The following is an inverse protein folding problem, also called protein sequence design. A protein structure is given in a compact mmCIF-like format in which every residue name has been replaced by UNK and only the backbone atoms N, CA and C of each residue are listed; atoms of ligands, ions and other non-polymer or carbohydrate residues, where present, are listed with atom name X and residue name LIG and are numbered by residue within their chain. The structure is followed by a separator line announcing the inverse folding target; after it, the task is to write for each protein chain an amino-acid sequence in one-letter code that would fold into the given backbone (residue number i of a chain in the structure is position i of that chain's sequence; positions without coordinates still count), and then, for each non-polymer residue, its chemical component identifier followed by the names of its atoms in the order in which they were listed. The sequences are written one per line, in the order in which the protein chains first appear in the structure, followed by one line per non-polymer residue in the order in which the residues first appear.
data_IF_960018264676
#
_entry.id   IF_960018264676
#
_cell.length_a   1.000
_cell.length_b   1.000
_cell.length_c   1.000
_cell.angle_alpha   90.00
_cell.angle_beta   90.00
_cell.angle_gamma   90.00
#
_symmetry.space_group_name_H-M   'P 1'
#
loop_
_entity.id
_entity.type
_entity.pdbx_description
1 polymer ?
#
# COMPACT_ATOMS: atom_id res chain seq x y z
N UNK A 1 -14.31 -2.82 -21.08
CA UNK A 1 -12.68 -2.48 -21.74
C UNK A 1 -12.23 -3.00 -22.56
N UNK A 2 -11.74 -2.09 -23.75
CA UNK A 2 -11.35 -2.56 -25.03
C UNK A 2 -9.48 -2.90 -24.76
N UNK A 3 -9.17 -4.21 -25.27
CA UNK A 3 -7.86 -4.78 -25.41
C UNK A 3 -6.74 -3.80 -24.79
N UNK A 4 -6.90 -2.35 -26.10
CA UNK A 4 -6.38 -1.57 -26.27
C UNK A 4 -5.87 -0.88 -24.74
N UNK A 5 -7.09 -0.85 -23.76
CA UNK A 5 -7.27 0.05 -22.53
C UNK A 5 -6.33 -0.34 -21.26
N UNK A 6 -6.36 -1.55 -21.21
CA UNK A 6 -5.63 -2.72 -19.91
C UNK A 6 -4.19 -2.16 -19.47
N UNK A 7 -3.14 -2.30 -21.04
CA UNK A 7 -2.25 -1.10 -20.62
C UNK A 7 -1.90 0.15 -19.74
N UNK A 8 -3.09 1.24 -20.15
CA UNK A 8 -2.77 2.07 -19.56
C UNK A 8 -3.87 2.72 -17.72
N UNK A 9 -4.36 1.72 -17.66
CA UNK A 9 -5.42 1.33 -16.90
C UNK A 9 -4.48 0.76 -15.52
N UNK A 10 -3.64 -0.46 -16.02
CA UNK A 10 -2.57 -1.37 -15.09
C UNK A 10 -1.56 -0.08 -14.89
N UNK A 11 -1.25 0.45 -15.56
CA UNK A 11 0.28 1.67 -15.60
C UNK A 11 -0.25 2.85 -14.44
N UNK A 12 -1.85 3.03 -14.08
CA UNK A 12 -2.11 3.81 -13.14
C UNK A 12 -2.57 3.19 -12.09
N UNK A 13 -2.94 2.27 -12.02
CA UNK A 13 -3.02 1.52 -10.35
C UNK A 13 -1.80 1.48 -9.83
N UNK A 14 -0.68 0.77 -10.87
CA UNK A 14 0.76 0.96 -10.82
C UNK A 14 1.74 1.91 -9.83
N UNK A 15 0.77 3.25 -10.33
CA UNK A 15 1.45 4.71 -10.18
C UNK A 15 1.05 5.36 -8.63
N UNK A 16 -0.26 4.44 -9.29
CA UNK A 16 -0.89 5.13 -7.98
C UNK A 16 -0.32 4.15 -6.37
N UNK A 17 -0.25 2.88 -6.61
CA UNK A 17 0.69 1.86 -5.54
C UNK A 17 2.03 2.41 -5.34
N UNK A 18 2.82 2.69 -6.38
CA UNK A 18 3.78 3.74 -6.01
C UNK A 18 4.10 4.77 -5.36
N UNK A 19 3.13 5.76 -5.77
CA UNK A 19 2.64 6.84 -4.85
C UNK A 19 2.56 7.00 -3.20
N UNK A 20 1.62 6.08 -3.08
CA UNK A 20 1.23 5.59 -1.84
C UNK A 20 2.27 4.77 -0.52
N UNK A 21 3.00 3.91 -1.24
CA UNK A 21 4.37 2.96 -0.82
C UNK A 21 5.47 3.97 -0.79
N UNK A 22 5.68 5.06 -1.40
CA UNK A 22 6.67 5.87 -1.47
C UNK A 22 6.09 7.63 -0.18
N UNK A 23 4.79 7.73 0.27
CA UNK A 23 3.96 8.05 1.09
C UNK A 23 3.85 7.82 2.65
N UNK A 24 4.32 6.46 2.36
CA UNK A 24 4.35 5.52 3.77
C UNK A 24 6.20 5.24 4.45
N UNK A 25 6.66 5.24 3.15
CA UNK A 25 8.05 4.77 3.18
C UNK A 25 8.68 6.28 3.65
N UNK A 26 8.48 7.23 3.24
CA UNK A 26 9.10 8.59 3.43
C UNK A 26 8.79 9.60 4.29
N UNK A 27 7.07 9.00 4.43
CA UNK A 27 6.36 10.71 4.72
C UNK A 27 5.66 9.46 6.61
N UNK A 28 5.28 8.71 6.34
CA UNK A 28 4.36 8.76 7.57
C UNK A 28 5.35 7.72 8.97
N UNK A 29 5.68 6.60 7.98
CA UNK A 29 7.01 5.89 8.97
C UNK A 29 8.03 6.66 9.46
N UNK A 30 8.70 7.66 8.83
CA UNK A 30 9.84 8.77 8.89
C UNK A 30 8.87 9.23 9.95
N UNK A 31 8.01 9.57 9.77
CA UNK A 31 7.64 11.16 11.01
C UNK A 31 7.29 10.11 12.19
N UNK A 32 6.57 8.89 12.08
CA UNK A 32 6.51 8.19 13.24
C UNK A 32 8.26 7.82 13.99
N UNK A 33 9.06 7.18 13.17
CA UNK A 33 10.28 7.36 13.97
C UNK A 33 11.08 8.37 14.72
N UNK A 34 11.18 9.54 13.94
CA UNK A 34 11.43 10.54 14.45
C UNK A 34 10.30 11.33 16.01
N UNK A 35 9.56 10.94 16.39
CA UNK A 35 8.31 11.01 17.12
C UNK A 35 8.72 9.66 18.17
N UNK A 36 8.81 8.54 17.75
CA UNK A 36 9.36 7.51 18.91
C UNK A 36 11.00 8.08 19.04
N UNK A 37 11.93 8.17 18.14
CA UNK A 37 13.04 8.87 18.92
C UNK A 37 13.59 10.16 20.16
N UNK A 38 12.51 11.04 19.82
CA UNK A 38 12.14 12.31 20.83
C UNK A 38 11.59 11.62 22.09
N UNK A 39 10.57 10.77 22.23
CA UNK A 39 9.74 10.07 23.23
C UNK A 39 11.50 9.11 23.86
N UNK A 40 11.71 8.24 23.70
CA UNK A 40 12.80 7.40 23.97
C UNK A 40 14.17 9.00 24.27
N UNK A 41 14.73 10.14 23.40
CA UNK A 41 15.21 10.75 24.20
C UNK A 41 14.71 11.39 25.47
N UNK A 42 13.04 11.35 25.47
CA UNK A 42 12.42 12.52 26.94
C UNK A 42 12.65 11.21 27.83
N UNK A 43 12.61 10.18 27.78
CA UNK A 43 12.16 8.94 28.67
C UNK A 43 13.63 8.87 29.07
N UNK A 44 14.43 8.69 28.42
CA UNK A 44 16.02 8.44 28.90
C UNK A 44 16.86 9.32 29.73
N UNK A 45 16.57 10.58 29.60
CA UNK A 45 17.34 11.80 30.26
C UNK A 45 15.66 12.32 31.81
N UNK A 46 14.86 11.29 31.63
CA UNK A 46 13.77 11.61 33.08
C UNK A 46 14.38 10.58 34.22
N UNK A 47 15.17 11.70 35.06
CA UNK A 47 15.52 11.47 36.09
C UNK A 47 14.96 10.45 37.50
N UNK A 48 13.15 10.61 37.01
CA UNK A 48 12.38 10.58 37.98
C UNK A 48 11.90 9.50 38.05
N UNK A 49 12.15 8.20 36.68
CA UNK A 49 12.12 6.94 36.64
C UNK A 49 13.10 6.17 36.65
N UNK A 50 12.58 5.36 37.80
CA UNK A 50 13.67 4.39 38.49
C UNK A 50 13.92 2.66 37.65
N UNK A 51 12.83 2.58 36.98
CA UNK A 51 12.99 1.43 36.34
C UNK A 51 12.55 1.01 34.96
N UNK A 52 13.12 0.15 34.55
CA UNK A 52 12.52 -0.06 33.01
C UNK A 52 10.81 0.14 32.96
N UNK A 53 10.55 -0.55 33.68
CA UNK A 53 8.78 -0.63 33.88
C UNK A 53 8.25 0.68 33.67
N UNK A 54 8.68 1.55 34.76
CA UNK A 54 8.56 2.75 34.64
C UNK A 54 8.68 3.82 33.20
N UNK A 55 10.04 3.29 32.59
CA UNK A 55 9.96 3.97 31.43
C UNK A 55 9.45 3.55 30.78
N UNK A 56 9.06 2.47 30.45
CA UNK A 56 7.91 1.46 29.33
C UNK A 56 6.40 2.36 29.33
N UNK A 57 6.41 2.09 30.61
CA UNK A 57 4.64 2.82 30.23
C UNK A 57 4.45 4.08 30.46
N UNK A 58 5.85 5.26 30.89
CA UNK A 58 6.10 6.55 29.96
C UNK A 58 5.69 6.65 28.77
N UNK A 59 6.53 5.64 28.21
CA UNK A 59 6.65 5.70 26.56
C UNK A 59 4.92 5.43 26.17
N UNK A 60 4.07 4.18 26.82
CA UNK A 60 2.80 3.55 26.30
C UNK A 60 2.01 5.31 26.51
N UNK A 61 2.06 5.72 27.52
CA UNK A 61 1.97 7.07 27.65
C UNK A 61 1.90 8.41 26.29
N UNK A 62 3.20 8.56 26.35
CA UNK A 62 3.38 9.39 24.63
C UNK A 62 3.21 8.57 23.63
N UNK A 63 3.28 7.65 23.46
CA UNK A 63 2.42 6.81 22.47
C UNK A 63 0.86 6.98 22.15
N UNK A 64 0.37 6.78 23.56
CA UNK A 64 -1.12 7.48 23.27
C UNK A 64 -1.45 9.22 23.27
N UNK A 65 -0.88 9.72 23.14
CA UNK A 65 -0.86 11.14 22.59
C UNK A 65 -1.72 11.03 21.19
N UNK A 66 -2.27 12.12 21.16
CA UNK A 66 -3.41 12.96 20.13
C UNK A 66 -2.03 12.64 18.58
N UNK A 67 -0.98 13.20 18.87
CA UNK A 67 -0.45 13.22 17.73
C UNK A 67 0.05 11.82 16.89
N UNK A 68 1.03 11.20 17.81
CA UNK A 68 1.43 9.96 17.58
C UNK A 68 0.47 9.03 17.26
N UNK A 69 -1.04 8.88 17.57
CA UNK A 69 -2.37 7.94 16.94
C UNK A 69 -2.55 8.33 15.84
N UNK A 70 -2.51 9.73 15.67
CA UNK A 70 -3.14 10.24 14.19
C UNK A 70 -2.20 9.91 13.30
N UNK A 71 -0.92 9.95 13.50
CA UNK A 71 0.05 9.50 12.34
C UNK A 71 -0.17 7.92 12.57
N UNK A 72 -0.16 7.43 13.33
CA UNK A 72 -0.47 5.85 12.87
C UNK A 72 -1.33 5.34 11.92
N UNK A 73 -2.73 5.98 13.00
CA UNK A 73 -3.93 5.94 12.31
C UNK A 73 -4.25 6.31 10.72
N UNK A 74 -3.12 7.14 10.10
CA UNK A 74 -2.81 7.47 8.80
C UNK A 74 -2.24 6.88 8.23
N UNK A 75 -1.27 6.24 8.83
CA UNK A 75 -0.39 5.18 8.56
C UNK A 75 -1.17 3.75 7.93
N UNK A 76 -1.52 3.51 8.94
CA UNK A 76 -2.83 2.25 8.53
C UNK A 76 -3.69 2.04 7.42
N UNK A 77 -4.60 3.43 7.53
CA UNK A 77 -5.57 4.12 6.28
C UNK A 77 -4.83 3.64 4.79
N UNK A 78 -3.69 4.14 5.00
CA UNK A 78 -2.83 4.51 3.52
C UNK A 78 -2.38 3.10 2.78
N UNK A 79 -2.07 2.24 4.10
CA UNK A 79 -1.66 0.41 3.82
C UNK A 79 -3.18 0.13 3.42
N UNK A 80 -3.83 0.54 4.11
CA UNK A 80 -5.13 -0.06 3.39
C UNK A 80 -5.43 -0.34 2.19
N UNK A 81 -5.60 1.17 2.02
CA UNK A 81 -5.89 1.98 0.49
C UNK A 81 -4.63 0.79 -0.54
N UNK A 82 -3.32 0.95 0.07
CA UNK A 82 -2.52 0.17 -0.97
C UNK A 82 -2.79 -0.84 -0.96
N UNK A 83 -3.21 -2.04 -0.42
CA UNK A 83 -3.71 -3.20 -0.64
C UNK A 83 -4.80 -3.14 -1.01
N UNK A 84 -5.59 -2.76 -1.30
CA UNK A 84 -6.94 -2.67 -1.56
C UNK A 84 -6.66 -2.76 -3.27
N UNK A 85 -5.44 -1.79 -3.51
CA UNK A 85 -5.48 -1.19 -4.97
C UNK A 85 -4.34 -2.61 -5.78
N UNK A 86 -3.68 -2.95 -5.11
CA UNK A 86 -2.87 -4.29 -4.98
C UNK A 86 -4.12 -5.50 -5.69
N UNK A 87 -5.36 -5.79 -5.05
CA UNK A 87 -5.76 -6.52 -5.63
C UNK A 87 -6.40 -6.09 -6.97
N UNK A 88 -6.96 -4.66 -6.82
CA UNK A 88 -8.08 -4.29 -8.26
C UNK A 88 -6.27 -4.59 -9.05
N UNK A 89 -5.56 -4.28 -9.44
CA UNK A 89 -4.33 -4.67 -10.22
C UNK A 89 -4.61 -5.91 -10.45
N UNK A 90 -4.38 -7.05 -9.53
CA UNK A 90 -4.18 -8.15 -10.11
C UNK A 90 -5.69 -8.58 -11.08
N UNK A 91 -6.87 -8.13 -10.11
CA UNK A 91 -8.06 -8.54 -11.05
C UNK A 91 -7.67 -8.03 -12.53
N UNK A 92 -7.17 -6.39 -12.53
CA UNK A 92 -7.13 -6.01 -14.28
C UNK A 92 -6.18 -7.09 -14.63
N UNK A 93 -5.30 -7.11 -14.50
CA UNK A 93 -4.12 -8.48 -14.95
C UNK A 93 -5.11 -9.58 -15.75
N UNK A 94 -5.88 -10.06 -14.28
CA UNK A 94 -6.55 -11.31 -14.80
C UNK A 94 -7.58 -11.38 -16.07
N UNK A 95 -8.59 -10.20 -15.96
CA UNK A 95 -9.02 -9.49 -17.22
C UNK A 95 -8.36 -9.14 -18.63
N UNK A 96 -7.20 -8.49 -18.01
CA UNK A 96 -6.37 -8.51 -19.28
C UNK A 96 -6.28 -9.79 -19.91
N UNK A 97 -5.54 -11.46 -19.29
CA UNK A 97 -5.23 -12.53 -19.57
C UNK A 97 -6.49 -12.66 -20.64
N UNK A 98 -7.31 -13.02 -19.71
CA UNK A 98 -8.63 -13.78 -19.90
C UNK A 98 -9.09 -13.06 -21.71
N UNK A 99 -9.02 -11.36 -21.70
CA UNK A 99 -9.02 -11.12 -22.84
C UNK A 99 -8.26 -11.24 -23.60
N UNK A 100 -6.95 -11.42 -23.90
CA UNK A 100 -6.04 -12.05 -24.59
C UNK A 100 -6.61 -13.36 -25.74
N UNK A 101 -6.44 -14.20 -24.52
CA UNK A 101 -7.12 -15.58 -24.45
C UNK A 101 -8.42 -16.09 -25.38
N UNK A 102 -9.68 -15.35 -25.18
CA UNK A 102 -10.81 -14.92 -25.90
C UNK A 102 -10.04 -14.13 -27.54
N UNK A 103 -9.63 -13.21 -27.72
CA UNK A 103 -9.51 -13.24 -28.82
C UNK A 103 -8.53 -13.89 -29.56
N UNK A 104 -7.74 -14.42 -29.15
CA UNK A 104 -6.81 -15.62 -30.05
C UNK A 104 -7.91 -16.73 -30.61
N UNK A 105 -8.92 -16.97 -29.02
CA UNK A 105 -9.94 -18.11 -29.82
C UNK A 105 -10.34 -17.53 -30.91
N UNK A 106 -11.05 -16.83 -30.92
CA UNK A 106 -12.22 -15.88 -31.91
C UNK A 106 -10.97 -15.75 -33.37
N UNK A 107 -9.56 -15.67 -33.59
CA UNK A 107 -9.21 -15.47 -34.82
C UNK A 107 -9.02 -17.33 -35.13
N UNK A 108 -8.65 -17.88 -34.23
CA UNK A 108 -8.10 -19.54 -34.53
C UNK A 108 -9.82 -19.63 -35.11
N UNK A 109 -10.80 -19.54 -34.65
CA UNK A 109 -12.51 -20.08 -34.79
C UNK A 109 -12.28 -19.33 -36.30
N UNK A 110 -11.66 -18.32 -36.63
CA UNK A 110 -12.31 -17.62 -38.07
C UNK A 110 -11.15 -18.02 -38.53
N UNK A 111 -9.94 -18.73 -38.64
CA UNK A 111 -9.12 -19.09 -39.28
C UNK A 111 -9.52 -20.54 -39.80
N UNK A 112 -9.90 -21.30 -38.85
CA UNK A 112 -10.92 -22.68 -39.34
C UNK A 112 -12.11 -22.52 -40.42
N UNK A 113 -13.38 -21.50 -39.82
CA UNK A 113 -13.80 -21.31 -40.77
C UNK A 113 -13.61 -21.06 -42.28
N UNK A 114 -12.55 -20.31 -42.07
CA UNK A 114 -11.91 -19.65 -43.38
C UNK A 114 -11.46 -21.00 -44.41
N UNK A 115 -10.66 -21.66 -44.08
CA UNK A 115 -10.27 -23.23 -44.65
C UNK A 115 -10.93 -24.37 -44.80
N UNK A 116 -12.48 -24.23 -44.30
CA UNK A 116 -13.35 -25.31 -44.86
C UNK A 116 -14.17 -24.94 -45.57
N UNK A 117 -13.91 -23.33 -46.24
CA UNK A 117 -15.36 -22.92 -46.99
C UNK A 117 -13.94 -22.51 -48.52
#
# INVERSE_FOLDING_TARGET
MQLSEFPDVIATYQREIHYLSTSIARGLKSDLAEMEASIKHKVAFDSDLKNDRQRDACIAEFKAGNDYRSVQRELEKVQDRQAELEIELERVRGMFTAAKLEARERVALAELQTAFN
#
